data_IF_106512951236
#
_entry.id   IF_106512951236
#
_cell.length_a   1.000
_cell.length_b   1.000
_cell.length_c   1.000
_cell.angle_alpha   90.00
_cell.angle_beta   90.00
_cell.angle_gamma   90.00
#
_symmetry.space_group_name_H-M   'P 1'
#
loop_
_entity.id
_entity.type
_entity.pdbx_description
1 polymer ?
#
# COMPACT_ATOMS: atom_id res chain seq x y z
N UNK A 1 3.95 -21.00 0.12
CA UNK A 1 4.02 -20.58 -1.35
C UNK A 1 4.11 -19.65 -1.84
N UNK A 2 4.82 -19.61 -2.79
CA UNK A 2 4.61 -17.84 -3.39
C UNK A 2 3.53 -17.93 -4.31
N UNK A 3 3.42 -16.56 -4.33
CA UNK A 3 2.67 -15.78 -4.55
C UNK A 3 2.42 -15.75 -6.36
N UNK A 4 1.31 -16.24 -6.75
CA UNK A 4 1.08 -16.36 -8.40
C UNK A 4 1.84 -15.20 -9.11
N UNK A 5 2.01 -15.68 -10.06
CA UNK A 5 2.35 -14.02 -11.29
C UNK A 5 1.03 -13.88 -11.16
N UNK A 6 0.44 -12.23 -11.50
CA UNK A 6 -0.59 -11.17 -11.58
C UNK A 6 -1.85 -11.49 -10.26
N UNK A 7 -1.16 -12.33 -9.11
CA UNK A 7 -1.76 -12.58 -8.16
C UNK A 7 -2.14 -10.71 -7.25
N UNK A 8 -3.34 -10.73 -6.57
CA UNK A 8 -3.02 -8.91 -5.49
C UNK A 8 -2.49 -9.77 -4.75
N UNK A 9 -0.96 -9.35 -4.06
CA UNK A 9 -0.44 -9.69 -2.85
C UNK A 9 -0.45 -8.46 -1.73
N UNK A 10 -0.61 -7.17 -1.96
CA UNK A 10 -0.71 -6.24 -1.14
C UNK A 10 -1.86 -4.93 -1.53
N UNK A 11 -2.31 -4.67 -0.48
CA UNK A 11 -3.32 -3.29 -0.75
C UNK A 11 -2.67 -2.74 -0.24
N UNK A 12 -2.56 -1.05 -0.43
CA UNK A 12 -1.87 0.00 0.18
C UNK A 12 -3.18 1.34 0.18
N UNK A 13 -3.56 1.71 1.32
CA UNK A 13 -4.47 2.67 1.51
C UNK A 13 -3.70 4.02 1.80
N UNK A 14 -3.77 5.07 0.87
CA UNK A 14 -2.77 5.94 1.13
C UNK A 14 -3.84 7.40 1.50
N UNK A 15 -3.97 8.00 2.76
CA UNK A 15 -4.69 8.66 3.67
C UNK A 15 -4.06 10.09 4.03
N UNK A 16 -4.75 11.04 4.38
CA UNK A 16 -4.41 11.74 4.70
C UNK A 16 -5.44 12.63 5.98
N UNK A 17 -5.18 10.85 6.47
CA UNK A 17 -6.12 10.48 8.51
C UNK A 17 -6.38 8.89 8.44
N UNK A 18 -5.06 8.66 8.71
CA UNK A 18 -4.66 7.84 9.18
C UNK A 18 -5.20 6.95 10.64
N UNK A 19 -5.89 7.88 11.18
CA UNK A 19 -6.52 7.47 12.27
C UNK A 19 -7.91 7.29 12.24
N UNK A 20 -8.75 8.19 11.13
CA UNK A 20 -9.90 8.07 11.27
C UNK A 20 -10.01 6.61 9.85
N UNK A 21 -9.33 6.62 9.31
CA UNK A 21 -9.39 5.12 8.30
C UNK A 21 -8.92 3.89 9.33
N UNK A 22 -8.14 4.04 10.24
CA UNK A 22 -8.54 2.83 11.27
C UNK A 22 -9.34 2.55 11.98
N UNK A 23 -10.46 3.80 12.44
CA UNK A 23 -11.56 3.30 12.76
C UNK A 23 -12.57 2.71 12.53
N UNK A 24 -12.64 3.93 10.67
CA UNK A 24 -13.85 3.54 10.17
C UNK A 24 -13.47 2.14 9.65
N UNK A 25 -12.35 1.14 9.18
CA UNK A 25 -12.52 -0.08 8.73
C UNK A 25 -12.49 -0.83 10.17
N UNK A 26 -12.05 -0.40 10.83
CA UNK A 26 -12.13 -1.48 12.41
C UNK A 26 -13.80 -1.34 12.23
N UNK A 27 -14.76 -0.62 12.27
CA UNK A 27 -16.24 -0.22 12.45
C UNK A 27 -16.91 -1.17 11.35
N UNK A 28 -16.44 -1.05 9.98
CA UNK A 28 -17.37 -1.64 9.03
C UNK A 28 -16.94 -3.06 8.80
N UNK A 29 -15.53 -2.89 8.85
CA UNK A 29 -14.96 -4.06 7.75
C UNK A 29 -14.25 -5.75 9.45
N UNK A 30 -14.44 -4.51 10.23
CA UNK A 30 -13.68 -5.33 11.49
C UNK A 30 -11.94 -5.48 11.47
N UNK A 31 -11.60 -5.07 10.15
CA UNK A 31 -10.30 -4.63 10.13
C UNK A 31 -9.48 -4.17 11.37
N UNK A 32 -7.87 -5.08 11.88
CA UNK A 32 -7.05 -4.54 12.95
C UNK A 32 -6.20 -4.12 12.05
N UNK A 33 -5.89 -2.67 12.40
CA UNK A 33 -4.91 -1.59 11.69
C UNK A 33 -4.27 -1.11 13.38
N UNK A 34 -3.28 -1.21 12.94
CA UNK A 34 -2.32 -0.43 13.56
C UNK A 34 -2.13 0.63 14.20
N UNK A 35 -1.84 0.98 15.78
CA UNK A 35 -2.74 2.71 15.87
C UNK A 35 -1.51 3.60 15.55
N UNK A 36 -0.17 2.84 15.52
CA UNK A 36 0.22 3.78 14.80
C UNK A 36 1.84 2.81 13.92
N UNK A 37 2.33 3.29 12.74
CA UNK A 37 3.46 2.91 12.07
C UNK A 37 4.40 2.89 13.03
N UNK A 38 5.48 1.84 12.98
CA UNK A 38 7.02 1.92 13.28
C UNK A 38 7.85 3.02 12.70
N UNK A 39 8.20 4.04 13.36
CA UNK A 39 8.60 4.73 12.53
C UNK A 39 10.18 4.17 11.87
N UNK A 40 11.00 3.47 13.01
CA UNK A 40 12.34 2.95 12.71
C UNK A 40 12.31 1.63 11.57
N UNK A 41 11.46 1.09 10.88
CA UNK A 41 11.05 0.36 10.09
C UNK A 41 10.18 1.05 8.76
N UNK A 42 9.71 1.95 8.99
CA UNK A 42 9.30 2.90 8.21
C UNK A 42 9.84 3.99 7.34
N UNK A 43 11.22 4.24 8.08
CA UNK A 43 11.91 5.58 7.10
C UNK A 43 11.69 6.62 7.72
N UNK A 44 10.32 6.82 8.95
CA UNK A 44 10.04 8.01 9.94
C UNK A 44 8.75 8.35 9.10
N UNK A 45 7.96 7.06 8.08
CA UNK A 45 6.76 7.33 7.53
C UNK A 45 5.57 6.83 8.85
N UNK A 46 4.11 7.35 8.68
CA UNK A 46 3.51 6.47 9.73
C UNK A 46 2.86 5.68 8.83
N UNK A 47 3.23 4.35 8.11
CA UNK A 47 3.25 3.03 7.81
C UNK A 47 2.27 2.05 8.90
N UNK A 48 1.08 1.76 8.52
CA UNK A 48 0.11 1.11 9.22
C UNK A 48 -0.33 -0.26 9.01
N UNK A 49 0.56 -1.75 9.48
CA UNK A 49 -0.08 -2.66 9.14
C UNK A 49 -1.82 -2.88 9.33
N UNK A 50 -2.24 -3.46 8.14
CA UNK A 50 -3.58 -4.18 8.04
C UNK A 50 -3.57 -5.65 8.25
N UNK A 51 -4.31 -6.28 9.83
CA UNK A 51 -3.77 -7.52 9.49
C UNK A 51 -5.47 -8.44 9.34
N UNK A 52 -5.42 -9.88 8.70
CA UNK A 52 -5.75 -10.85 8.64
C UNK A 52 -5.97 -11.24 9.70
N UNK A 53 -7.10 -12.03 9.86
CA UNK A 53 -7.90 -12.84 10.98
C UNK A 53 -6.86 -13.82 11.20
N UNK A 54 -6.19 -14.61 10.27
CA UNK A 54 -5.38 -15.94 10.16
C UNK A 54 -3.94 -15.47 10.79
N UNK A 55 -3.32 -14.18 11.06
CA UNK A 55 -2.31 -13.39 11.65
C UNK A 55 -1.15 -13.01 10.81
N UNK A 56 -1.49 -12.93 9.39
CA UNK A 56 -0.79 -12.79 8.41
C UNK A 56 -1.25 -11.18 7.80
N UNK A 57 -0.38 -10.71 7.09
CA UNK A 57 -1.20 -9.24 6.55
C UNK A 57 -1.53 -8.89 5.21
N UNK A 58 -2.50 -8.00 5.68
CA UNK A 58 -3.09 -7.73 4.05
C UNK A 58 -2.50 -6.71 2.99
N UNK A 59 -2.16 -6.07 3.78
CA UNK A 59 -2.18 -4.56 3.13
C UNK A 59 -1.53 -3.56 4.33
N UNK A 60 -1.55 -2.21 3.81
CA UNK A 60 -0.76 -0.89 4.80
C UNK A 60 -1.67 0.11 4.35
N UNK A 61 -1.66 0.82 5.80
CA UNK A 61 -2.43 2.38 5.57
C UNK A 61 -0.78 3.15 5.82
N UNK A 62 -0.56 4.05 4.71
CA UNK A 62 0.44 5.08 4.76
C UNK A 62 -0.38 6.56 5.29
N UNK A 63 -0.01 7.25 6.26
CA UNK A 63 -0.50 8.50 6.54
C UNK A 63 0.49 9.63 5.28
N UNK A 64 -0.22 10.08 4.53
CA UNK A 64 0.31 11.00 3.47
C UNK A 64 0.72 11.90 4.06
N UNK A 65 2.10 12.58 3.54
CA UNK A 65 2.48 13.95 4.66
C UNK A 65 2.62 14.95 3.72
N UNK A 66 2.47 15.98 4.19
CA UNK A 66 2.72 17.70 3.41
C UNK A 66 2.85 17.57 2.07
N UNK A 67 4.44 17.17 2.52
CA UNK A 67 5.06 17.44 1.29
C UNK A 67 4.74 16.20 0.03
N UNK A 68 4.17 15.35 0.44
CA UNK A 68 3.57 14.34 -0.78
C UNK A 68 2.34 15.08 -1.51
N UNK A 69 1.49 15.56 -0.41
CA UNK A 69 0.08 15.94 -0.95
C UNK A 69 0.21 17.65 -1.14
N UNK A 70 1.63 18.60 -1.24
CA UNK A 70 2.07 19.61 -2.29
C UNK A 70 2.33 19.07 -3.49
N UNK A 71 2.80 18.00 -3.18
CA UNK A 71 3.01 16.99 -4.65
C UNK A 71 2.29 16.34 -6.01
N UNK A 72 1.14 16.90 -5.20
CA UNK A 72 -0.30 16.22 -6.11
C UNK A 72 -0.72 14.73 -5.42
N UNK A 73 0.15 13.99 -4.50
CA UNK A 73 -0.58 13.03 -3.60
C UNK A 73 -2.22 13.22 -3.66
N UNK A 74 -3.19 12.01 -3.37
CA UNK A 74 -4.61 12.49 -3.12
C UNK A 74 -4.60 10.86 -2.33
N UNK A 75 -5.57 10.80 -1.64
CA UNK A 75 -6.02 9.93 -1.09
C UNK A 75 -6.67 8.89 -1.80
N UNK A 76 -5.80 7.56 -1.46
CA UNK A 76 -6.84 6.41 -2.68
C UNK A 76 -6.03 4.95 -2.27
N UNK A 77 -6.71 4.13 -2.79
CA UNK A 77 -6.57 2.78 -2.96
C UNK A 77 -5.24 2.14 -3.98
N UNK A 78 -3.92 1.25 -3.55
CA UNK A 78 -3.66 0.84 -4.68
C UNK A 78 -3.16 -0.63 -4.45
N UNK A 79 -3.34 -1.74 -5.65
CA UNK A 79 -3.25 -2.82 -5.35
C UNK A 79 -1.89 -3.24 -6.13
N UNK A 80 -1.29 -3.92 -5.11
CA UNK A 80 0.39 -4.61 -5.66
C UNK A 80 0.00 -6.09 -6.23
N UNK A 81 0.52 -6.07 -7.52
CA UNK A 81 0.57 -7.30 -8.37
C UNK A 81 1.79 -8.19 -8.02
N UNK A 82 1.87 -9.68 -8.01
CA UNK A 82 2.90 -10.42 -7.79
C UNK A 82 3.65 -10.36 -9.09
N UNK A 83 5.01 -10.35 -9.77
CA UNK A 83 5.92 -10.23 -10.67
C UNK A 83 7.01 -11.22 -10.14
N UNK A 84 7.58 -11.99 -11.85
CA UNK A 84 8.90 -12.63 -11.51
C UNK A 84 9.86 -11.54 -10.87
N UNK A 85 9.70 -10.50 -11.78
CA UNK A 85 10.62 -9.63 -12.14
C UNK A 85 10.26 -8.18 -12.18
N UNK A 86 10.48 -7.14 -11.36
CA UNK A 86 9.70 -5.83 -11.61
C UNK A 86 10.26 -4.97 -12.61
N UNK A 87 11.40 -5.42 -13.38
CA UNK A 87 11.93 -4.86 -14.54
C UNK A 87 11.22 -5.17 -15.80
N UNK A 88 11.72 -6.44 -15.72
CA UNK A 88 10.54 -7.20 -16.92
C UNK A 88 9.29 -6.57 -16.76
N UNK A 89 8.43 -6.88 -15.93
CA UNK A 89 7.06 -6.24 -16.13
C UNK A 89 6.80 -4.92 -16.15
N UNK A 90 7.44 -4.22 -15.74
CA UNK A 90 7.71 -2.49 -16.06
C UNK A 90 7.69 -2.40 -17.92
N UNK A 91 8.60 -2.74 -18.39
CA UNK A 91 9.25 -2.77 -19.67
C UNK A 91 8.12 -3.59 -20.39
N UNK A 92 7.36 -4.71 -20.08
CA UNK A 92 6.54 -4.80 -20.80
C UNK A 92 5.25 -4.48 -20.99
N UNK A 93 5.18 -4.07 -19.84
CA UNK A 93 3.58 -2.68 -19.41
C UNK A 93 3.78 -1.49 -20.61
N UNK A 94 4.69 -0.98 -20.45
CA UNK A 94 5.46 0.25 -21.39
C UNK A 94 5.37 0.16 -22.89
N UNK A 95 5.91 -1.24 -23.34
CA UNK A 95 5.92 -1.62 -24.36
C UNK A 95 4.24 -2.08 -25.23
N UNK A 96 3.20 -2.29 -24.19
CA UNK A 96 1.95 -2.38 -24.49
C UNK A 96 1.40 -0.62 -24.29
N UNK A 97 2.09 0.39 -24.39
CA UNK A 97 1.48 1.34 -23.75
C UNK A 97 1.12 2.19 -22.43
N UNK A 98 1.52 1.30 -21.42
CA UNK A 98 1.39 1.95 -19.89
C UNK A 98 2.61 2.82 -20.17
N UNK A 99 2.53 3.53 -18.77
CA UNK A 99 3.62 4.35 -18.20
C UNK A 99 4.09 4.09 -17.12
N UNK A 100 5.45 4.62 -16.49
CA UNK A 100 6.16 3.93 -15.45
C UNK A 100 6.14 5.35 -14.54
N UNK A 101 5.05 5.24 -13.49
CA UNK A 101 5.44 6.59 -12.40
C UNK A 101 6.35 6.89 -11.91
N UNK A 102 6.96 5.46 -10.99
CA UNK A 102 7.61 5.47 -9.79
C UNK A 102 9.36 4.54 -10.29
N UNK A 103 10.06 4.95 -11.02
CA UNK A 103 10.96 4.01 -11.30
C UNK A 103 12.31 3.63 -10.27
N UNK A 104 12.93 2.48 -10.38
CA UNK A 104 13.68 2.44 -9.69
C UNK A 104 14.50 3.33 -9.15
#
# INVERSE_FOLDING_TARGET
MANAPGSFIWYELMTTDADAATKFYGDVVGWKIAAKGDPAVSGGQDYRAIGRKDGGMLGGVLQLTPAMTSGGARPLWLGYLAVNDVDDATRAIEADGGKTWMPK
#
